data_IF_787804796017
#
_entry.id   IF_787804796017
#
_cell.length_a   1.000
_cell.length_b   1.000
_cell.length_c   1.000
_cell.angle_alpha   90.00
_cell.angle_beta   90.00
_cell.angle_gamma   90.00
#
_symmetry.space_group_name_H-M   'P 1'
#
loop_
_entity.id
_entity.type
_entity.pdbx_description
1 polymer ?
#
# COMPACT_ATOMS: atom_id res chain seq x y z
N UNK A 1 26.25 -74.23 -23.21
CA UNK A 1 26.35 -73.33 -24.40
C UNK A 1 25.11 -73.24 -25.38
N UNK A 2 24.37 -72.40 -25.20
CA UNK A 2 24.41 -71.07 -25.40
C UNK A 2 23.87 -70.00 -24.13
N UNK A 3 24.90 -69.28 -23.71
CA UNK A 3 24.48 -68.27 -22.36
C UNK A 3 24.32 -67.05 -23.30
N UNK A 4 24.02 -66.74 -24.60
CA UNK A 4 24.52 -65.52 -25.46
C UNK A 4 23.33 -64.77 -25.60
N UNK A 5 21.92 -65.15 -25.96
CA UNK A 5 20.55 -64.58 -26.65
C UNK A 5 19.29 -64.64 -25.57
N UNK A 6 20.07 -64.55 -23.98
CA UNK A 6 18.87 -64.24 -23.24
C UNK A 6 18.83 -62.45 -22.51
N UNK A 7 19.77 -62.29 -23.32
CA UNK A 7 20.48 -60.81 -23.17
C UNK A 7 19.79 -59.48 -23.74
N UNK A 8 18.76 -59.76 -25.13
CA UNK A 8 17.94 -59.21 -25.83
C UNK A 8 16.74 -58.34 -25.66
N UNK A 9 16.26 -58.89 -24.67
CA UNK A 9 14.73 -58.39 -23.98
C UNK A 9 15.02 -57.59 -22.57
N UNK A 10 16.13 -56.61 -22.61
CA UNK A 10 16.02 -55.95 -21.32
C UNK A 10 16.93 -54.79 -22.04
N UNK A 11 15.93 -53.61 -21.64
CA UNK A 11 16.26 -52.20 -21.68
C UNK A 11 15.42 -51.45 -23.08
N UNK A 12 13.95 -51.55 -23.01
CA UNK A 12 13.87 -50.59 -24.21
C UNK A 12 12.37 -49.48 -23.44
N UNK A 13 11.85 -50.19 -22.20
CA UNK A 13 10.73 -49.14 -22.08
C UNK A 13 10.74 -48.55 -20.66
N UNK A 14 11.50 -48.70 -19.35
CA UNK A 14 11.77 -48.51 -18.28
C UNK A 14 12.46 -47.20 -18.51
N UNK A 15 12.86 -46.82 -19.67
CA UNK A 15 13.55 -45.67 -19.72
C UNK A 15 12.61 -44.06 -19.89
N UNK A 16 11.32 -44.81 -21.12
CA UNK A 16 10.70 -43.49 -20.81
C UNK A 16 10.00 -43.24 -20.21
N UNK A 17 9.49 -44.71 -19.05
CA UNK A 17 8.71 -43.82 -17.65
C UNK A 17 9.29 -43.22 -16.89
N UNK A 18 10.87 -43.65 -16.43
CA UNK A 18 11.87 -42.71 -15.89
C UNK A 18 12.09 -41.46 -16.45
N UNK A 19 12.02 -41.49 -17.42
CA UNK A 19 12.34 -40.18 -17.92
C UNK A 19 11.15 -38.96 -17.93
N UNK A 20 10.31 -39.87 -17.91
CA UNK A 20 8.22 -38.86 -17.93
C UNK A 20 7.91 -38.58 -16.24
N UNK A 21 8.70 -39.61 -15.01
CA UNK A 21 8.35 -39.40 -14.24
C UNK A 21 9.56 -38.15 -13.89
N UNK A 22 10.65 -37.78 -14.09
CA UNK A 22 11.77 -36.88 -14.01
C UNK A 22 11.14 -35.40 -14.36
N UNK A 23 10.85 -36.02 -15.56
CA UNK A 23 9.96 -34.69 -16.21
C UNK A 23 8.88 -33.82 -15.52
N UNK A 24 8.31 -34.87 -14.49
CA UNK A 24 7.24 -34.68 -13.83
C UNK A 24 7.50 -33.66 -12.40
N UNK A 25 8.65 -34.67 -12.05
CA UNK A 25 9.02 -33.86 -10.84
C UNK A 25 9.65 -32.61 -11.07
N UNK A 26 10.14 -31.95 -12.20
CA UNK A 26 11.02 -31.44 -12.52
C UNK A 26 9.98 -29.96 -12.79
N UNK A 27 9.22 -30.42 -13.10
CA UNK A 27 7.69 -29.75 -13.42
C UNK A 27 7.01 -29.38 -12.17
N UNK A 28 6.48 -30.12 -11.12
CA UNK A 28 6.41 -30.14 -9.67
C UNK A 28 7.10 -29.26 -9.00
N UNK A 29 8.58 -29.01 -9.35
CA UNK A 29 9.51 -28.40 -8.94
C UNK A 29 9.43 -27.01 -9.07
N UNK A 30 9.15 -26.60 -10.55
CA UNK A 30 9.09 -25.56 -11.02
C UNK A 30 7.71 -24.56 -10.47
N UNK A 31 6.46 -25.33 -10.98
CA UNK A 31 5.58 -24.41 -10.16
C UNK A 31 5.96 -24.24 -8.60
N UNK A 32 6.57 -25.17 -7.96
CA UNK A 32 6.66 -24.65 -6.51
C UNK A 32 7.31 -23.51 -6.65
N UNK A 33 8.78 -23.27 -7.40
CA UNK A 33 9.44 -21.97 -7.02
C UNK A 33 9.28 -20.80 -7.76
N UNK A 34 7.94 -21.00 -8.78
CA UNK A 34 7.01 -20.08 -9.30
C UNK A 34 6.27 -19.35 -8.07
N UNK A 35 5.16 -20.45 -7.59
CA UNK A 35 4.42 -20.12 -6.44
C UNK A 35 5.50 -19.67 -5.38
N UNK A 36 6.61 -19.62 -4.75
CA UNK A 36 6.90 -18.78 -3.93
C UNK A 36 7.53 -17.79 -3.63
N UNK A 37 8.07 -17.63 -5.52
CA UNK A 37 8.44 -16.27 -6.16
C UNK A 37 7.49 -15.41 -6.35
N UNK A 38 6.07 -15.65 -6.55
CA UNK A 38 5.13 -14.55 -6.73
C UNK A 38 4.87 -14.38 -5.19
N UNK A 39 4.91 -15.18 -4.11
CA UNK A 39 4.57 -14.93 -2.62
C UNK A 39 5.34 -13.67 -2.41
N UNK A 40 6.82 -14.48 -2.59
CA UNK A 40 7.68 -12.94 -2.46
C UNK A 40 7.68 -12.01 -2.76
N UNK A 41 7.32 -11.75 -4.02
CA UNK A 41 6.68 -10.46 -4.74
C UNK A 41 5.42 -9.89 -4.33
N UNK A 42 4.51 -10.41 -3.65
CA UNK A 42 3.18 -10.26 -3.30
C UNK A 42 3.61 -9.58 -1.44
N UNK A 43 4.56 -10.60 -0.19
CA UNK A 43 4.70 -9.77 0.26
C UNK A 43 5.95 -8.86 0.34
N UNK A 44 6.55 -8.33 -1.23
CA UNK A 44 7.28 -7.04 -0.87
C UNK A 44 6.60 -5.86 -1.10
N UNK A 45 5.54 -6.05 -2.20
CA UNK A 45 4.38 -5.34 -2.19
C UNK A 45 3.60 -4.57 -1.30
N UNK A 46 3.09 -5.83 -0.66
CA UNK A 46 2.18 -5.13 0.67
C UNK A 46 2.95 -4.52 1.86
N UNK A 47 4.19 -4.36 1.63
CA UNK A 47 4.67 -3.85 2.78
C UNK A 47 4.14 -2.39 3.45
N UNK A 48 3.24 -2.56 4.19
CA UNK A 48 2.59 -1.50 5.18
C UNK A 48 3.99 0.06 5.41
N UNK A 49 4.11 1.34 4.94
CA UNK A 49 4.93 2.15 5.31
C UNK A 49 5.16 1.90 7.32
N UNK A 50 5.96 2.18 7.61
CA UNK A 50 5.90 2.94 8.86
C UNK A 50 5.30 3.92 9.45
N UNK A 51 4.95 4.31 10.62
CA UNK A 51 4.51 5.03 11.03
C UNK A 51 4.95 6.69 10.66
N UNK A 52 6.67 6.85 10.64
CA UNK A 52 7.04 8.03 10.58
C UNK A 52 7.12 8.36 8.87
N UNK A 53 6.73 7.51 7.98
CA UNK A 53 7.01 7.59 6.58
C UNK A 53 5.14 7.77 6.67
N UNK A 54 4.00 7.06 7.30
CA UNK A 54 2.76 7.92 7.14
C UNK A 54 2.81 8.95 7.38
N UNK A 55 3.08 9.61 8.43
CA UNK A 55 3.31 10.89 8.93
C UNK A 55 3.49 11.87 7.81
N UNK A 56 4.52 11.51 7.18
CA UNK A 56 5.53 12.23 6.06
C UNK A 56 4.75 12.08 4.82
N UNK A 57 3.65 11.19 4.47
CA UNK A 57 2.85 11.36 3.58
C UNK A 57 1.37 12.19 3.57
N UNK A 58 1.02 11.93 5.02
CA UNK A 58 -0.14 12.92 5.39
C UNK A 58 0.49 14.83 5.27
N UNK A 59 1.68 14.85 6.08
CA UNK A 59 2.33 16.32 5.99
C UNK A 59 2.33 16.72 4.17
N UNK A 60 3.05 15.86 3.39
CA UNK A 60 3.16 16.09 2.22
C UNK A 60 1.76 16.16 1.22
N UNK A 61 0.74 15.76 1.94
CA UNK A 61 -0.59 15.94 1.30
C UNK A 61 -1.28 17.60 1.76
N UNK A 62 -1.32 17.78 3.06
CA UNK A 62 -1.89 18.74 3.73
C UNK A 62 -1.28 20.16 3.08
N UNK A 63 0.83 20.03 2.89
CA UNK A 63 1.10 20.93 1.99
C UNK A 63 0.87 21.31 0.76
N UNK A 64 0.42 20.16 -0.05
CA UNK A 64 -0.13 20.13 -1.07
C UNK A 64 -1.33 20.86 -1.21
N UNK A 65 -2.23 20.58 -0.09
CA UNK A 65 -3.75 21.27 -0.24
C UNK A 65 -3.34 22.76 0.12
N UNK A 66 -2.46 23.14 1.26
CA UNK A 66 -2.05 24.42 1.41
C UNK A 66 -1.96 25.60 -0.14
N UNK A 67 -1.07 24.52 -0.59
CA UNK A 67 -0.55 25.33 -1.65
C UNK A 67 -1.38 25.42 -3.13
N UNK A 68 -2.19 24.38 -2.35
CA UNK A 68 -3.25 24.13 -3.91
C UNK A 68 -3.85 25.63 -3.66
N UNK A 69 -4.31 25.45 -2.63
CA UNK A 69 -6.11 26.67 -1.67
C UNK A 69 -5.18 28.41 -2.27
N UNK A 70 -3.98 28.31 -1.89
CA UNK A 70 -3.35 29.83 -2.32
C UNK A 70 -3.24 29.94 -3.78
N UNK A 71 -3.18 28.86 -5.12
CA UNK A 71 -2.88 29.21 -6.11
C UNK A 71 -4.42 29.23 -7.11
N UNK A 72 -5.24 28.18 -6.38
CA UNK A 72 -6.42 27.95 -7.20
C UNK A 72 -7.29 28.87 -7.67
N UNK A 73 -7.40 30.18 -7.04
CA UNK A 73 -7.77 31.15 -8.13
C UNK A 73 -7.61 31.69 -9.26
N UNK A 74 -5.64 31.73 -9.36
CA UNK A 74 -5.46 32.02 -10.48
C UNK A 74 -5.08 30.65 -11.28
N UNK A 75 -5.91 29.53 -11.44
CA UNK A 75 -6.11 28.69 -12.08
C UNK A 75 -7.05 28.23 -12.73
N UNK A 76 -6.53 27.68 -14.33
CA UNK A 76 -7.86 27.58 -15.42
C UNK A 76 -9.02 26.27 -15.07
N UNK A 77 -9.82 26.70 -15.39
CA UNK A 77 -10.97 25.32 -15.07
C UNK A 77 -10.19 23.92 -15.01
N UNK A 78 -9.53 23.76 -16.76
CA UNK A 78 -8.97 22.48 -16.70
C UNK A 78 -7.91 22.26 -15.10
N UNK A 79 -7.07 23.11 -15.01
CA UNK A 79 -5.84 23.13 -14.09
C UNK A 79 -6.45 22.58 -12.93
N UNK A 80 -7.38 23.72 -12.28
CA UNK A 80 -7.90 23.61 -10.96
C UNK A 80 -8.74 22.00 -11.07
N UNK A 81 -9.43 21.57 -12.19
CA UNK A 81 -9.93 19.99 -12.36
C UNK A 81 -8.87 18.88 -12.13
N UNK A 82 -7.89 19.06 -12.73
CA UNK A 82 -6.97 18.50 -12.81
C UNK A 82 -6.00 18.26 -11.55
N UNK A 83 -5.66 19.10 -10.76
CA UNK A 83 -5.13 19.09 -9.63
C UNK A 83 -5.97 18.74 -8.25
N UNK A 84 -7.52 19.27 -8.30
CA UNK A 84 -8.46 18.49 -7.34
C UNK A 84 -8.45 17.05 -7.83
N UNK A 85 -8.65 16.76 -8.65
CA UNK A 85 -8.91 15.43 -8.59
C UNK A 85 -7.62 14.19 -8.23
N UNK A 86 -6.17 15.15 -9.08
CA UNK A 86 -4.93 14.22 -8.24
C UNK A 86 -4.75 14.62 -6.80
N UNK A 87 -4.95 15.37 -5.89
CA UNK A 87 -5.23 15.33 -4.13
C UNK A 87 -6.03 14.51 -3.64
N UNK A 88 -7.40 14.20 -4.69
CA UNK A 88 -8.33 13.34 -4.12
C UNK A 88 -8.08 12.10 -4.17
N UNK A 89 -7.76 11.77 -5.14
CA UNK A 89 -6.93 10.19 -5.49
C UNK A 89 -5.82 10.12 -4.53
N UNK A 90 -5.20 10.90 -4.08
CA UNK A 90 -4.22 10.69 -3.56
C UNK A 90 -4.26 10.43 -1.92
N UNK A 91 -5.94 11.42 -1.16
CA UNK A 91 -6.09 11.33 -0.24
C UNK A 91 -7.15 9.89 -0.41
N UNK A 92 -7.74 9.46 -1.09
CA UNK A 92 -8.04 8.07 -1.14
C UNK A 92 -7.19 6.83 -1.19
N UNK A 93 -6.05 6.89 -1.63
CA UNK A 93 -4.78 6.27 -1.62
C UNK A 93 -3.99 6.12 0.04
N UNK A 94 -4.13 6.93 0.27
CA UNK A 94 -3.44 7.16 1.79
C UNK A 94 -5.01 6.83 2.85
N UNK A 95 -5.88 7.07 2.90
CA UNK A 95 -7.09 6.79 3.62
C UNK A 95 -6.92 4.93 3.66
N UNK A 96 -6.93 4.54 2.15
CA UNK A 96 -6.52 3.11 2.33
C UNK A 96 -5.65 2.77 2.62
N UNK A 97 -4.10 2.92 2.75
CA UNK A 97 -3.14 2.44 3.47
C UNK A 97 -3.23 2.51 5.01
N UNK A 98 -3.47 3.70 5.44
CA UNK A 98 -3.70 3.87 6.65
C UNK A 98 -5.16 3.00 7.53
N UNK A 99 -5.90 2.76 6.69
CA UNK A 99 -7.02 1.80 7.32
C UNK A 99 -6.54 0.48 7.46
N UNK A 100 -5.34 0.13 6.22
CA UNK A 100 -4.63 -1.57 6.27
C UNK A 100 -3.75 -1.37 7.53
N UNK A 101 -3.32 -0.14 8.05
CA UNK A 101 -1.99 -0.56 8.81
C UNK A 101 -3.26 -0.32 10.29
N UNK A 102 -4.21 0.18 10.62
CA UNK A 102 -5.06 0.39 11.53
C UNK A 102 -5.44 -1.57 11.70
N UNK A 103 -5.74 -1.69 10.55
CA UNK A 103 -5.97 -3.31 10.77
C UNK A 103 -5.34 -3.94 10.92
N UNK A 104 -4.45 -4.74 10.46
CA UNK A 104 -3.27 -4.86 10.94
C UNK A 104 -2.55 -4.45 12.29
N UNK A 105 -2.42 -3.76 12.51
CA UNK A 105 -2.36 -3.16 14.14
C UNK A 105 -2.96 -3.25 15.34
N UNK A 106 -4.04 -3.10 14.63
CA UNK A 106 -5.55 -3.33 15.82
C UNK A 106 -5.23 -2.17 16.40
N UNK A 107 -5.11 -0.80 15.71
CA UNK A 107 -4.57 0.80 16.47
C UNK A 107 -5.83 1.40 16.14
N UNK A 108 -6.62 1.66 16.96
CA UNK A 108 -7.92 2.21 17.32
C UNK A 108 -7.54 4.13 16.86
N UNK A 109 -6.20 3.98 17.11
CA UNK A 109 -6.24 6.09 16.96
C UNK A 109 -5.44 5.71 15.20
N UNK A 110 -4.55 5.04 14.62
CA UNK A 110 -4.72 4.88 13.45
C UNK A 110 -5.80 4.62 12.77
N UNK A 111 -6.38 4.32 12.82
CA UNK A 111 -8.26 4.07 12.39
C UNK A 111 -8.65 5.31 12.39
N UNK A 112 -8.89 6.33 13.77
CA UNK A 112 -9.20 7.71 13.51
C UNK A 112 -8.47 8.56 12.95
N UNK A 113 -7.03 8.05 12.69
CA UNK A 113 -6.65 9.27 11.61
C UNK A 113 -6.92 8.89 10.15
N UNK A 114 -7.18 7.76 9.84
CA UNK A 114 -7.85 7.55 8.61
C UNK A 114 -9.21 7.65 8.51
N UNK A 115 -10.25 7.63 9.24
CA UNK A 115 -11.57 8.31 9.22
C UNK A 115 -10.81 10.35 8.99
N UNK A 116 -10.14 10.83 9.61
CA UNK A 116 -10.02 12.30 9.34
C UNK A 116 -9.25 11.99 7.84
N UNK A 117 -9.04 11.24 6.84
CA UNK A 117 -8.24 11.78 5.78
C UNK A 117 -9.99 11.31 5.02
N UNK A 118 -10.40 10.53 5.08
CA UNK A 118 -11.94 10.16 4.77
C UNK A 118 -12.88 11.21 4.64
N UNK A 119 -12.52 12.17 5.42
CA UNK A 119 -13.40 13.55 5.78
C UNK A 119 -12.58 14.70 4.60
N UNK A 120 -11.52 14.17 4.84
CA UNK A 120 -11.16 15.34 3.96
C UNK A 120 -10.97 15.12 2.53
N UNK A 121 -11.09 13.50 2.00
CA UNK A 121 -11.20 13.17 0.69
C UNK A 121 -13.12 13.60 0.02
N UNK A 122 -13.87 13.22 1.08
CA UNK A 122 -15.54 13.66 1.55
C UNK A 122 -15.42 15.59 0.64
N UNK A 123 -14.96 16.09 1.68
CA UNK A 123 -14.53 17.65 1.23
C UNK A 123 -14.31 17.88 -0.22
N UNK A 124 -12.95 17.30 -0.78
CA UNK A 124 -12.45 17.15 -2.10
C UNK A 124 -13.60 17.00 -3.13
N UNK A 125 -14.49 15.70 -2.89
CA UNK A 125 -15.12 15.02 -3.98
C UNK A 125 -15.99 15.66 -4.64
N UNK A 126 -16.73 17.04 -4.27
CA UNK A 126 -17.57 17.65 -4.77
C UNK A 126 -16.57 18.94 -6.03
N UNK A 127 -15.84 19.24 -5.47
CA UNK A 127 -15.03 19.91 -6.93
C UNK A 127 -15.08 19.03 -8.19
N UNK A 128 -14.93 17.96 -7.82
CA UNK A 128 -14.47 16.88 -9.24
C UNK A 128 -15.74 16.37 -9.51
N UNK A 129 -17.05 16.63 -9.31
CA UNK A 129 -18.27 16.44 -9.91
C UNK A 129 -18.88 17.86 -9.96
N UNK A 130 -18.27 18.98 -10.01
CA UNK A 130 -18.81 20.13 -10.44
C UNK A 130 -19.93 20.50 -9.50
N UNK A 131 -20.09 20.28 -8.59
CA UNK A 131 -21.38 20.86 -7.03
C UNK A 131 -20.24 22.10 -6.45
N UNK A 132 -18.80 21.99 -6.43
CA UNK A 132 -17.88 23.14 -6.00
C UNK A 132 -17.16 23.44 -7.16
N UNK A 133 -16.62 25.02 -6.75
CA UNK A 133 -15.57 25.15 -8.02
C UNK A 133 -14.25 25.95 -7.63
N UNK A 134 -13.80 26.62 -8.03
CA UNK A 134 -12.59 27.35 -8.07
C UNK A 134 -13.05 28.67 -7.38
N UNK A 135 -14.03 29.32 -7.25
CA UNK A 135 -14.82 30.19 -6.05
C UNK A 135 -14.85 30.02 -4.49
N UNK A 136 -15.47 28.59 -4.29
CA UNK A 136 -15.56 28.27 -3.35
C UNK A 136 -14.27 27.62 -2.65
N UNK A 137 -13.13 28.08 -2.17
CA UNK A 137 -12.48 27.30 -1.70
C UNK A 137 -12.39 26.69 -0.53
N UNK A 138 -13.20 26.93 0.66
CA UNK A 138 -13.26 26.79 1.53
C UNK A 138 -13.38 25.25 1.85
N UNK A 139 -13.56 24.14 1.26
CA UNK A 139 -13.65 22.73 1.22
C UNK A 139 -12.21 22.33 1.35
N UNK A 140 -11.60 22.85 0.77
CA UNK A 140 -9.90 22.72 0.18
C UNK A 140 -9.43 22.66 1.10
N UNK A 141 -9.56 24.25 1.97
CA UNK A 141 -9.01 24.25 3.12
C UNK A 141 -9.29 23.49 4.39
N UNK A 142 -10.32 23.34 4.60
CA UNK A 142 -11.07 22.80 5.56
C UNK A 142 -10.08 20.85 5.65
N UNK A 143 -10.57 20.30 4.40
CA UNK A 143 -9.46 19.12 3.96
C UNK A 143 -8.32 18.95 4.45
N UNK A 144 -7.88 20.33 4.03
CA UNK A 144 -6.33 20.28 4.72
C UNK A 144 -5.77 20.16 6.52
N UNK A 145 -6.89 21.05 6.87
CA UNK A 145 -7.46 21.20 8.22
C UNK A 145 -7.58 19.54 9.17
N UNK A 146 -8.59 18.59 8.17
CA UNK A 146 -8.54 17.45 8.38
C UNK A 146 -7.26 16.64 8.84
N UNK A 147 -6.41 16.77 7.36
CA UNK A 147 -5.26 16.46 7.45
C UNK A 147 -4.69 16.73 8.30
N UNK A 148 -4.34 17.83 8.76
CA UNK A 148 -3.47 18.30 10.01
C UNK A 148 -4.11 17.68 11.03
N UNK A 149 -5.21 17.70 11.93
CA UNK A 149 -5.84 16.60 12.48
C UNK A 149 -5.66 15.31 12.62
N UNK A 150 -5.36 14.80 11.25
CA UNK A 150 -4.40 13.23 10.85
C UNK A 150 -3.25 13.21 11.70
N UNK A 151 -2.71 14.17 10.86
CA UNK A 151 -1.49 14.33 11.59
C UNK A 151 -0.69 14.30 13.10
N UNK A 152 -1.61 14.99 13.37
CA UNK A 152 -1.23 15.14 15.26
C UNK A 152 -1.43 14.16 15.94
N UNK A 153 -2.40 13.29 15.26
CA UNK A 153 -3.17 11.92 16.08
C UNK A 153 -1.37 10.69 15.96
N UNK A 154 -1.23 10.76 14.27
CA UNK A 154 0.21 10.23 14.06
C UNK A 154 1.66 10.37 15.16
N UNK A 155 1.39 11.57 15.39
CA UNK A 155 2.32 12.91 16.13
C UNK A 155 2.29 12.06 17.70
N UNK A 156 1.19 11.73 17.96
CA UNK A 156 0.65 11.39 19.33
C UNK A 156 1.14 9.64 19.47
N UNK A 157 1.25 9.25 18.69
CA UNK A 157 1.39 7.59 18.12
C UNK A 157 2.89 7.55 18.51
N UNK A 158 3.85 7.63 17.79
CA UNK A 158 5.29 8.44 17.36
C UNK A 158 6.09 8.67 18.83
N UNK A 159 5.12 9.77 19.53
CA UNK A 159 5.84 10.03 20.73
C UNK A 159 5.66 8.70 21.71
N UNK A 160 4.38 8.05 21.96
CA UNK A 160 4.02 7.36 22.95
C UNK A 160 5.08 5.99 22.46
N UNK A 161 5.52 5.70 21.60
CA UNK A 161 6.38 4.50 21.02
C UNK A 161 7.92 4.77 21.46
N UNK A 162 7.91 6.02 21.18
CA UNK A 162 9.78 6.83 21.60
C UNK A 162 9.52 6.30 23.46
N UNK A 163 8.21 6.48 23.69
CA UNK A 163 8.55 6.81 25.24
C UNK A 163 8.56 5.28 25.76
N UNK A 164 7.50 4.49 25.19
CA UNK A 164 7.76 2.65 25.79
C UNK A 164 8.97 2.57 24.72
N UNK A 165 9.90 2.80 24.32
CA UNK A 165 11.05 2.23 23.71
C UNK A 165 12.36 2.59 24.59
N UNK A 166 12.33 3.92 25.08
CA UNK A 166 13.29 4.56 26.22
C UNK A 166 12.75 4.17 28.01
N UNK A 167 11.74 3.29 27.86
CA UNK A 167 11.46 3.01 29.53
C UNK A 167 11.66 1.65 28.87
N UNK A 168 12.08 0.68 28.27
CA UNK A 168 12.70 -0.48 27.92
C UNK A 168 13.95 -0.56 28.32
N UNK A 169 14.61 0.26 27.48
CA UNK A 169 15.88 0.43 27.58
C UNK A 169 16.70 0.80 28.69
N UNK A 170 15.82 1.42 29.83
CA UNK A 170 16.46 1.88 31.06
C UNK A 170 15.91 0.63 32.05
N UNK A 171 15.13 -0.76 31.76
CA UNK A 171 15.07 -1.65 32.43
C UNK A 171 16.09 -2.77 32.45
N UNK A 172 16.66 -2.80 30.76
CA UNK A 172 17.51 -3.42 30.75
C UNK A 172 19.06 -3.52 30.99
#
# INVERSE_FOLDING_TARGET
MNPFLLLTETTADGGADTARLIIEYVIYAAIIVVGLFILALLRRAGKLPKHAELKKQFSSLSDDLKAFARTAASLTRYQFFRRVTKLLYRAEKLEFTATQISDKERDGDIGTAATKIENARDLLAPYKFGRRDSADLGGISEAADKIDEAISIIDQILARDAELKARRAKKA
#
